data_IF_531772911616
#
_entry.id   IF_531772911616
#
_cell.length_a   1.000
_cell.length_b   1.000
_cell.length_c   1.000
_cell.angle_alpha   90.00
_cell.angle_beta   90.00
_cell.angle_gamma   90.00
#
_symmetry.space_group_name_H-M   'P 1'
#
loop_
_entity.id
_entity.type
_entity.pdbx_description
1 polymer ?
#
# COMPACT_ATOMS: atom_id res chain seq x y z
N UNK A 1 -10.02 -41.25 -11.97
CA UNK A 1 -8.52 -40.75 -12.13
C UNK A 1 -9.08 -39.26 -11.38
N UNK A 2 -8.58 -38.27 -10.47
CA UNK A 2 -8.58 -36.83 -10.34
C UNK A 2 -7.72 -36.27 -11.29
N UNK A 3 -8.24 -35.74 -12.53
CA UNK A 3 -7.56 -35.11 -13.29
C UNK A 3 -6.67 -34.16 -12.32
N UNK A 4 -5.39 -34.15 -13.10
CA UNK A 4 -4.65 -32.88 -12.47
C UNK A 4 -4.69 -31.66 -13.04
N UNK A 5 -5.33 -30.42 -11.89
CA UNK A 5 -5.54 -29.04 -11.73
C UNK A 5 -4.35 -28.17 -12.09
N UNK A 6 -4.54 -28.04 -13.54
CA UNK A 6 -3.62 -26.85 -13.91
C UNK A 6 -3.92 -25.45 -13.73
N UNK A 7 -3.25 -24.55 -12.87
CA UNK A 7 -3.32 -23.49 -12.30
C UNK A 7 -2.05 -22.26 -12.69
N UNK A 8 -2.60 -21.28 -13.48
CA UNK A 8 -1.39 -20.46 -13.96
C UNK A 8 -1.58 -19.09 -13.04
N UNK A 9 -0.38 -18.30 -12.97
CA UNK A 9 -0.57 -16.88 -11.80
C UNK A 9 0.18 -16.06 -12.78
N UNK A 10 -0.31 -15.07 -13.01
CA UNK A 10 0.14 -14.46 -13.69
C UNK A 10 0.61 -13.39 -12.70
N UNK A 11 2.09 -12.67 -12.47
CA UNK A 11 2.49 -11.88 -11.50
C UNK A 11 2.70 -12.50 -10.25
N UNK A 12 4.41 -12.49 -9.62
CA UNK A 12 4.70 -13.05 -8.59
C UNK A 12 5.41 -12.76 -7.49
N UNK A 13 4.15 -11.80 -6.82
CA UNK A 13 4.74 -10.85 -6.09
C UNK A 13 3.52 -11.30 -4.67
N UNK A 14 2.76 -10.33 -4.16
CA UNK A 14 2.44 -10.18 -3.00
C UNK A 14 0.80 -11.42 -3.09
N UNK A 15 0.55 -11.00 -3.96
CA UNK A 15 -1.23 -11.74 -4.11
C UNK A 15 -0.82 -13.05 -4.84
N UNK A 16 0.01 -13.20 -5.85
CA UNK A 16 0.36 -14.60 -6.68
C UNK A 16 1.20 -15.29 -5.92
N UNK A 17 2.02 -14.92 -5.25
CA UNK A 17 2.80 -15.97 -4.08
C UNK A 17 2.12 -16.58 -3.05
N UNK A 18 0.96 -15.24 -2.29
CA UNK A 18 0.15 -16.48 -2.05
C UNK A 18 -0.65 -17.04 -1.94
N UNK A 19 -1.05 -16.93 -3.59
CA UNK A 19 -2.11 -17.39 -4.21
C UNK A 19 -1.74 -19.06 -4.43
N UNK A 20 -0.28 -19.11 -5.18
CA UNK A 20 0.61 -20.30 -5.47
C UNK A 20 0.89 -21.00 -4.27
N UNK A 21 1.60 -20.24 -3.05
CA UNK A 21 1.58 -21.24 -2.01
C UNK A 21 0.50 -21.83 -0.95
N UNK A 22 -0.82 -21.05 -1.32
CA UNK A 22 -1.95 -21.51 -0.82
C UNK A 22 -2.52 -22.73 -1.20
N UNK A 23 -2.28 -22.84 -2.80
CA UNK A 23 -3.21 -23.98 -3.47
C UNK A 23 -2.45 -25.15 -3.20
N UNK A 24 -0.83 -25.05 -3.54
CA UNK A 24 -0.24 -26.58 -2.75
C UNK A 24 -0.82 -26.53 -1.81
N UNK A 25 -0.52 -26.15 -0.72
CA UNK A 25 -1.57 -26.33 0.70
C UNK A 25 -2.22 -27.26 0.61
N UNK A 26 -3.14 -26.56 -0.26
CA UNK A 26 -4.82 -27.28 -0.57
C UNK A 26 -4.99 -28.36 -1.32
N UNK A 27 -4.02 -28.58 -2.24
CA UNK A 27 -3.40 -29.49 -3.43
C UNK A 27 -2.77 -29.77 -4.08
N UNK A 28 -2.03 -31.15 -3.13
CA UNK A 28 -0.26 -31.60 -3.75
C UNK A 28 -0.12 -31.68 -4.94
N UNK A 29 -1.12 -32.29 -5.67
CA UNK A 29 -0.99 -32.64 -6.69
C UNK A 29 -1.53 -31.88 -8.61
N UNK A 30 -1.50 -30.65 -7.71
CA UNK A 30 -2.22 -29.67 -8.51
C UNK A 30 -0.64 -28.98 -9.49
N UNK A 31 -0.59 -28.96 -10.51
CA UNK A 31 0.36 -28.27 -11.59
C UNK A 31 0.10 -26.75 -11.48
N UNK A 32 0.62 -25.48 -10.61
CA UNK A 32 0.98 -24.78 -10.73
C UNK A 32 2.33 -24.14 -11.20
N UNK A 33 2.02 -22.91 -12.14
CA UNK A 33 3.01 -22.39 -12.73
C UNK A 33 2.57 -21.10 -12.30
N UNK A 34 3.58 -20.28 -12.31
CA UNK A 34 3.53 -18.92 -11.63
C UNK A 34 4.67 -18.00 -13.10
N UNK A 35 3.91 -17.20 -13.83
CA UNK A 35 4.66 -16.30 -14.88
C UNK A 35 5.12 -14.89 -14.24
N UNK A 36 6.00 -14.94 -14.34
CA UNK A 36 7.13 -13.38 -13.86
C UNK A 36 7.84 -12.66 -15.09
N UNK A 37 7.70 -11.79 -15.27
CA UNK A 37 7.92 -10.78 -17.00
C UNK A 37 9.17 -10.36 -16.01
N UNK A 38 9.76 -9.88 -14.75
CA UNK A 38 11.16 -9.63 -14.19
C UNK A 38 11.77 -10.54 -13.57
N UNK A 39 12.72 -10.42 -12.86
CA UNK A 39 13.57 -11.09 -12.26
C UNK A 39 13.27 -11.93 -11.38
N UNK A 40 12.15 -11.07 -10.27
CA UNK A 40 12.43 -11.01 -9.04
C UNK A 40 10.67 -11.10 -9.03
N UNK A 41 10.39 -12.79 -8.00
CA UNK A 41 9.29 -12.91 -7.05
C UNK A 41 9.35 -12.62 -6.00
N UNK A 42 8.28 -12.28 -4.97
CA UNK A 42 7.88 -12.18 -3.93
C UNK A 42 9.20 -11.36 -3.22
N UNK A 43 9.26 -9.79 -3.61
CA UNK A 43 9.73 -9.29 -3.45
C UNK A 43 9.52 -8.32 -1.71
N UNK A 44 9.95 -7.62 -0.88
CA UNK A 44 10.00 -6.68 -0.13
C UNK A 44 9.34 -5.02 -0.47
N UNK A 45 8.53 -4.82 -1.90
CA UNK A 45 8.25 -3.60 -1.86
C UNK A 45 8.12 -2.38 -0.89
N UNK A 46 7.91 -2.90 0.63
CA UNK A 46 7.36 -1.89 1.58
C UNK A 46 8.87 -1.48 1.80
N UNK A 47 10.28 -2.50 1.75
CA UNK A 47 11.48 -2.06 1.58
C UNK A 47 12.38 -1.28 1.11
N UNK A 48 11.58 -1.22 -0.18
CA UNK A 48 12.85 -0.48 -1.47
C UNK A 48 12.99 0.81 -0.99
N UNK A 49 12.64 1.60 -0.36
CA UNK A 49 12.90 3.07 0.36
C UNK A 49 14.13 2.91 1.35
N UNK A 50 13.94 1.84 2.25
CA UNK A 50 15.07 1.90 3.30
C UNK A 50 16.07 1.17 2.83
N UNK A 51 15.70 0.18 1.96
CA UNK A 51 17.63 0.06 1.01
C UNK A 51 18.33 1.21 0.35
N UNK A 52 17.49 2.15 -0.34
CA UNK A 52 17.93 3.27 -0.71
C UNK A 52 18.43 4.66 0.27
N UNK A 53 17.71 4.38 1.57
CA UNK A 53 18.37 4.98 2.35
C UNK A 53 19.38 4.53 3.33
N UNK A 54 19.72 3.70 3.04
CA UNK A 54 20.71 2.28 4.03
C UNK A 54 20.33 2.00 4.92
N UNK A 55 19.13 2.20 5.65
CA UNK A 55 18.70 1.34 6.94
C UNK A 55 18.54 -0.08 6.78
N UNK A 56 18.15 -0.66 5.32
CA UNK A 56 18.42 -2.08 4.72
C UNK A 56 19.69 -1.55 3.93
N UNK A 57 20.78 -2.61 4.67
CA UNK A 57 22.11 -2.58 3.75
C UNK A 57 22.19 -4.17 3.22
N UNK A 58 22.06 -5.12 3.41
CA UNK A 58 22.02 -6.22 2.29
C UNK A 58 20.67 -6.34 1.44
N UNK A 59 21.66 -6.26 0.22
CA UNK A 59 20.11 -5.73 -1.10
C UNK A 59 19.43 -7.78 -1.44
N UNK A 60 20.36 -8.82 -0.85
CA UNK A 60 19.35 -9.80 -0.52
C UNK A 60 18.36 -9.85 0.75
N UNK A 61 18.17 -9.39 1.06
CA UNK A 61 17.28 -8.93 2.17
C UNK A 61 15.77 -7.87 1.70
N UNK A 62 16.28 -7.62 0.26
CA UNK A 62 14.78 -7.28 -0.42
C UNK A 62 14.01 -8.64 -1.24
N UNK A 63 14.59 -9.51 -1.14
CA UNK A 63 13.80 -10.61 -1.97
C UNK A 63 13.66 -11.57 -0.48
N UNK A 64 12.34 -12.17 -0.39
CA UNK A 64 11.44 -12.55 0.21
C UNK A 64 11.50 -13.98 0.33
N UNK A 65 11.38 -14.57 -0.72
CA UNK A 65 11.49 -15.68 -1.72
C UNK A 65 11.94 -15.73 -2.51
N UNK A 66 13.63 -16.85 -2.91
CA UNK A 66 13.48 -16.58 -4.41
C UNK A 66 13.07 -17.76 -5.37
N UNK A 67 12.94 -17.61 -6.32
CA UNK A 67 12.53 -19.04 -7.11
C UNK A 67 12.39 -19.74 -7.13
N UNK A 68 13.90 -20.62 -6.53
CA UNK A 68 14.19 -21.94 -5.95
C UNK A 68 13.85 -21.70 -4.95
N UNK A 69 13.33 -21.18 -4.19
CA UNK A 69 12.12 -21.49 -2.79
C UNK A 69 11.05 -22.14 -3.04
N UNK A 70 10.06 -21.74 -3.70
CA UNK A 70 8.74 -22.14 -4.58
C UNK A 70 9.19 -23.40 -5.29
N UNK A 71 10.20 -23.67 -5.80
CA UNK A 71 10.15 -25.11 -6.62
C UNK A 71 10.47 -26.31 -5.56
N UNK A 72 11.36 -25.76 -4.94
CA UNK A 72 11.62 -26.73 -3.70
C UNK A 72 11.10 -26.99 -2.64
N UNK A 73 10.26 -25.79 -1.89
CA UNK A 73 9.98 -25.95 -0.82
C UNK A 73 8.35 -26.29 -1.06
N UNK A 74 7.78 -25.97 -2.57
CA UNK A 74 6.35 -26.29 -2.85
C UNK A 74 6.09 -26.75 -4.32
N UNK A 75 6.90 -26.98 -4.62
CA UNK A 75 6.98 -28.14 -6.06
C UNK A 75 6.23 -26.88 -6.89
N UNK A 76 5.91 -25.69 -6.65
CA UNK A 76 5.88 -24.55 -7.93
C UNK A 76 6.62 -24.50 -8.56
N UNK A 77 6.39 -24.35 -10.31
CA UNK A 77 6.95 -23.99 -11.24
C UNK A 77 7.01 -22.30 -11.34
N UNK A 78 7.93 -21.70 -11.05
CA UNK A 78 8.07 -20.03 -11.40
C UNK A 78 9.14 -19.86 -12.12
N UNK A 79 8.69 -19.60 -13.31
CA UNK A 79 9.09 -18.99 -15.09
C UNK A 79 9.62 -17.15 -14.75
N UNK A 80 10.91 -16.85 -14.18
CA UNK A 80 10.79 -15.22 -14.40
C UNK A 80 11.14 -15.20 -15.74
N UNK A 81 11.18 -13.73 -16.20
CA UNK A 81 11.46 -13.44 -17.68
C UNK A 81 10.54 -13.84 -18.50
N UNK A 82 9.39 -14.43 -18.09
CA UNK A 82 8.50 -14.47 -18.77
C UNK A 82 6.86 -13.89 -18.93
N UNK A 83 6.60 -12.74 -19.74
CA UNK A 83 5.50 -12.41 -19.98
C UNK A 83 4.55 -12.67 -20.79
N UNK A 84 3.23 -12.63 -20.01
CA UNK A 84 2.06 -12.74 -20.58
C UNK A 84 1.79 -11.52 -21.61
N UNK A 85 1.47 -12.32 -22.65
CA UNK A 85 1.08 -11.05 -23.52
C UNK A 85 -0.24 -11.02 -24.34
N UNK A 86 -0.92 -12.04 -24.19
CA UNK A 86 -2.29 -12.53 -24.43
C UNK A 86 -2.90 -13.39 -23.66
N UNK A 87 -4.28 -13.30 -23.47
CA UNK A 87 -5.05 -14.26 -22.57
C UNK A 87 -6.17 -14.51 -23.77
N UNK A 88 -6.58 -15.84 -24.23
CA UNK A 88 -7.49 -16.29 -24.74
C UNK A 88 -8.43 -17.15 -23.88
N UNK A 89 -9.68 -16.03 -23.00
CA UNK A 89 -10.61 -16.47 -22.23
C UNK A 89 -11.47 -17.96 -22.47
N UNK A 90 -11.65 -18.13 -23.90
CA UNK A 90 -12.26 -19.45 -24.53
C UNK A 90 -11.73 -21.19 -24.35
N UNK A 91 -10.49 -20.40 -25.14
CA UNK A 91 -9.70 -21.43 -25.25
C UNK A 91 -8.48 -22.09 -24.05
N UNK A 92 -8.98 -21.23 -23.26
CA UNK A 92 -7.87 -21.08 -21.68
C UNK A 92 -6.62 -21.31 -21.94
N UNK A 93 -6.21 -20.45 -23.10
CA UNK A 93 -4.41 -20.63 -23.14
C UNK A 93 -3.89 -19.05 -22.96
N UNK A 94 -2.82 -19.10 -22.10
CA UNK A 94 -2.11 -17.80 -22.58
C UNK A 94 -1.16 -17.61 -23.42
N UNK A 95 -0.41 -16.65 -24.11
CA UNK A 95 0.67 -16.51 -24.75
C UNK A 95 1.74 -15.75 -24.17
N UNK A 96 2.30 -16.33 -23.98
CA UNK A 96 3.96 -16.02 -23.22
C UNK A 96 5.35 -15.93 -24.03
N UNK A 97 5.95 -14.80 -23.98
CA UNK A 97 7.06 -13.92 -24.37
C UNK A 97 8.08 -14.46 -23.19
N UNK A 98 8.85 -15.31 -23.38
CA UNK A 98 10.14 -15.47 -22.71
C UNK A 98 11.30 -14.25 -23.41
N UNK A 99 11.02 -13.24 -22.22
CA UNK A 99 11.74 -11.64 -22.40
C UNK A 99 13.53 -11.90 -22.43
N UNK A 100 13.95 -13.10 -22.56
CA UNK A 100 15.63 -12.52 -22.90
C UNK A 100 15.68 -13.12 -23.93
N UNK A 101 15.27 -14.14 -24.55
CA UNK A 101 15.17 -14.56 -25.73
C UNK A 101 14.26 -14.40 -27.17
N UNK A 102 13.20 -13.39 -26.76
CA UNK A 102 12.30 -13.23 -27.74
C UNK A 102 11.47 -14.95 -27.65
N UNK A 103 11.43 -15.65 -27.29
CA UNK A 103 11.06 -16.93 -27.69
C UNK A 103 9.36 -16.69 -27.32
N UNK A 104 8.13 -17.10 -28.31
CA UNK A 104 6.81 -17.07 -27.86
C UNK A 104 6.27 -18.55 -27.64
N UNK A 105 5.51 -18.81 -26.58
CA UNK A 105 4.61 -19.85 -26.86
C UNK A 105 3.38 -20.25 -26.40
N UNK A 106 2.49 -20.74 -26.21
CA UNK A 106 1.21 -20.63 -25.69
C UNK A 106 1.65 -21.61 -24.46
N UNK A 107 0.52 -21.74 -23.01
CA UNK A 107 0.48 -22.33 -22.12
C UNK A 107 -1.01 -22.34 -21.99
N UNK A 108 -1.43 -23.97 -21.78
CA UNK A 108 -2.97 -23.73 -21.01
C UNK A 108 -3.03 -24.04 -19.63
N UNK A 109 -4.35 -23.25 -19.33
CA UNK A 109 -4.61 -23.57 -18.09
C UNK A 109 -6.34 -24.29 -17.19
N UNK A 110 -6.57 -24.72 -16.50
CA UNK A 110 -7.97 -24.65 -15.93
C UNK A 110 -8.45 -23.49 -15.48
N UNK A 111 -7.56 -23.01 -14.28
CA UNK A 111 -7.52 -22.07 -13.43
C UNK A 111 -6.88 -20.69 -14.26
N UNK A 112 -7.26 -19.60 -13.77
CA UNK A 112 -5.98 -18.53 -14.11
C UNK A 112 -6.09 -17.61 -13.23
N UNK A 113 -4.96 -16.93 -12.31
CA UNK A 113 -4.70 -15.98 -11.10
C UNK A 113 -4.18 -14.67 -11.89
N UNK A 114 -4.71 -13.55 -12.09
CA UNK A 114 -4.40 -12.29 -12.52
C UNK A 114 -4.06 -11.51 -11.45
N UNK A 115 -2.21 -11.51 -11.44
CA UNK A 115 -2.22 -10.79 -9.96
C UNK A 115 -0.25 -9.86 -10.45
N UNK A 116 -1.21 -9.26 -11.53
CA UNK A 116 -0.32 -8.25 -12.03
C UNK A 116 0.09 -7.35 -11.80
N UNK A 117 -0.99 -6.98 -10.17
CA UNK A 117 -0.50 -5.19 -9.41
C UNK A 117 -0.34 -4.29 -10.40
N UNK A 118 0.05 -2.99 -9.73
CA UNK A 118 -0.27 -1.41 -10.39
C UNK A 118 1.19 -1.30 -10.72
N UNK A 119 1.15 0.01 -12.01
CA UNK A 119 2.77 0.59 -12.45
C UNK A 119 2.21 1.79 -11.82
N UNK A 120 3.51 2.60 -11.61
CA UNK A 120 3.53 4.50 -11.35
C UNK A 120 2.94 4.90 -12.27
N UNK A 121 2.50 5.86 -11.98
CA UNK A 121 1.95 6.89 -12.94
C UNK A 121 3.18 8.08 -13.87
N UNK A 122 3.07 8.10 -15.25
CA UNK A 122 3.77 8.53 -15.77
C UNK A 122 3.02 9.67 -16.33
N UNK A 123 3.12 10.89 -15.82
CA UNK A 123 2.21 12.27 -16.13
C UNK A 123 2.59 12.50 -17.63
N UNK A 124 1.99 13.31 -18.59
CA UNK A 124 2.14 14.06 -19.86
C UNK A 124 2.94 15.08 -19.54
N UNK A 125 3.77 15.17 -18.44
CA UNK A 125 4.83 16.63 -18.21
C UNK A 125 6.37 16.21 -19.10
N UNK A 126 6.44 17.33 -19.55
CA UNK A 126 7.33 17.76 -20.66
C UNK A 126 8.77 17.32 -19.92
N UNK A 127 9.60 16.79 -20.55
CA UNK A 127 10.78 16.30 -19.45
C UNK A 127 10.71 15.53 -18.29
N UNK A 128 9.51 14.33 -18.33
CA UNK A 128 9.24 13.55 -17.34
C UNK A 128 9.83 11.98 -16.85
N UNK A 129 10.31 11.87 -18.64
CA UNK A 129 11.10 11.08 -19.57
C UNK A 129 13.08 11.22 -19.22
N UNK A 130 13.25 12.59 -18.47
CA UNK A 130 14.63 12.27 -18.38
C UNK A 130 15.77 11.25 -17.68
N UNK A 131 16.30 11.07 -17.94
CA UNK A 131 17.26 9.97 -17.29
C UNK A 131 17.44 10.31 -15.77
N UNK A 132 17.29 11.53 -15.19
CA UNK A 132 17.18 11.93 -13.82
C UNK A 132 16.07 12.18 -13.00
N UNK A 133 15.09 11.36 -13.47
CA UNK A 133 13.58 11.71 -13.60
C UNK A 133 13.66 10.17 -12.79
N UNK A 134 12.86 9.50 -11.78
CA UNK A 134 13.06 8.09 -11.54
C UNK A 134 11.57 8.49 -10.86
N UNK A 135 11.07 6.88 -10.83
CA UNK A 135 9.68 6.20 -10.12
C UNK A 135 10.50 5.15 -9.42
N UNK A 136 9.46 4.54 -8.29
CA UNK A 136 9.90 3.28 -7.39
C UNK A 136 8.69 2.39 -7.47
N UNK A 137 9.03 1.00 -7.84
CA UNK A 137 8.20 0.37 -8.14
C UNK A 137 9.10 -1.04 -7.84
N UNK A 138 10.16 -1.91 -8.55
CA UNK A 138 10.64 -2.98 -8.19
C UNK A 138 12.01 -2.76 -7.73
N UNK A 139 12.25 -4.41 -7.51
CA UNK A 139 13.78 -4.08 -7.32
C UNK A 139 14.82 -3.41 -8.18
N UNK A 140 15.04 -3.50 -9.79
CA UNK A 140 15.56 -3.22 -10.74
C UNK A 140 15.94 -1.06 -10.55
N UNK A 141 14.46 -0.70 -10.16
CA UNK A 141 14.07 0.98 -10.03
C UNK A 141 14.87 1.41 -8.90
N UNK A 142 15.16 0.72 -7.75
CA UNK A 142 15.55 0.70 -6.30
C UNK A 142 17.46 1.01 -6.56
N UNK A 143 17.74 -0.19 -7.51
CA UNK A 143 18.96 -0.36 -7.94
C UNK A 143 19.53 0.91 -8.75
N UNK A 144 18.57 1.10 -9.94
CA UNK A 144 18.90 2.70 -10.78
C UNK A 144 19.04 3.90 -9.73
N UNK A 145 18.14 4.00 -8.54
CA UNK A 145 18.15 4.71 -7.72
C UNK A 145 19.49 5.27 -6.48
N UNK A 146 19.91 3.84 -6.23
CA UNK A 146 21.00 3.83 -5.42
C UNK A 146 22.28 4.01 -5.58
N UNK A 147 22.66 3.47 -7.39
CA UNK A 147 23.49 3.23 -8.31
C UNK A 147 24.09 4.82 -8.84
N UNK A 148 22.51 5.72 -9.25
CA UNK A 148 22.45 6.86 -8.86
C UNK A 148 23.37 7.87 -7.98
N UNK A 149 22.46 7.73 -7.24
CA UNK A 149 22.98 8.38 -5.68
C UNK A 149 24.72 8.44 -5.45
N UNK A 150 24.85 6.95 -5.59
CA UNK A 150 26.14 6.33 -5.35
C UNK A 150 27.71 7.53 -6.19
N UNK A 151 26.94 7.14 -8.22
CA UNK A 151 27.93 7.40 -8.55
C UNK A 151 28.13 8.92 -8.95
N UNK A 152 26.89 9.24 -8.80
CA UNK A 152 26.45 11.08 -9.45
C UNK A 152 26.74 11.96 -8.27
N UNK A 153 26.65 11.21 -6.45
CA UNK A 153 26.86 11.78 -5.48
C UNK A 153 25.95 12.99 -5.54
N UNK A 154 24.42 13.24 -6.05
CA UNK A 154 24.03 14.03 -6.21
C UNK A 154 23.36 14.83 -4.75
N UNK A 155 23.26 16.02 -4.60
CA UNK A 155 23.09 16.89 -3.38
C UNK A 155 21.21 17.45 -2.99
N UNK A 156 21.05 17.54 -4.08
CA UNK A 156 19.57 18.27 -3.94
C UNK A 156 18.86 16.44 -4.92
N UNK A 157 17.44 16.77 -4.21
CA UNK A 157 16.11 16.05 -4.61
C UNK A 157 15.13 16.22 -4.59
N UNK A 158 14.22 16.35 -5.76
CA UNK A 158 12.93 16.94 -5.38
C UNK A 158 11.95 15.28 -5.58
N UNK A 159 11.69 15.41 -4.64
CA UNK A 159 9.91 14.20 -4.65
C UNK A 159 8.63 15.01 -5.01
N UNK A 160 7.81 13.94 -5.79
CA UNK A 160 7.00 14.77 -6.15
C UNK A 160 5.74 13.40 -5.76
N UNK A 161 4.64 14.15 -5.10
CA UNK A 161 3.74 13.53 -4.45
C UNK A 161 3.73 13.03 -3.00
N UNK A 162 3.25 13.78 -2.45
CA UNK A 162 2.69 13.21 -0.60
C UNK A 162 2.40 12.18 -0.24
N UNK A 163 1.87 11.46 -0.99
CA UNK A 163 1.61 9.64 -0.41
C UNK A 163 2.59 9.20 0.36
N UNK A 164 1.97 7.85 0.53
CA UNK A 164 3.32 6.80 1.21
C UNK A 164 4.44 7.01 0.79
N UNK A 165 4.23 6.17 -0.37
CA UNK A 165 5.99 6.14 -1.25
C UNK A 165 6.89 7.28 -1.46
N UNK A 166 6.11 8.76 -1.55
CA UNK A 166 6.91 9.79 -1.54
C UNK A 166 7.46 10.35 -0.53
N UNK A 167 6.45 10.18 0.69
CA UNK A 167 6.77 10.81 2.14
C UNK A 167 7.94 9.74 2.55
N UNK A 168 7.98 8.16 2.23
CA UNK A 168 9.15 7.54 2.51
C UNK A 168 10.22 7.37 2.23
N UNK A 169 10.56 8.10 0.33
CA UNK A 169 11.48 9.00 0.00
C UNK A 169 12.13 9.26 -0.21
N UNK A 170 11.03 10.94 0.23
CA UNK A 170 11.82 12.14 0.99
C UNK A 170 12.76 11.86 2.52
N UNK A 171 12.38 11.12 3.14
CA UNK A 171 12.97 10.31 4.30
C UNK A 171 14.03 9.81 3.90
N UNK A 172 13.91 8.97 3.11
CA UNK A 172 15.34 8.12 2.83
C UNK A 172 15.93 8.88 1.75
N UNK A 173 15.83 9.25 0.88
CA UNK A 173 17.13 10.03 0.63
C UNK A 173 17.91 11.45 1.20
N UNK A 174 17.00 12.17 1.95
CA UNK A 174 17.53 12.86 3.36
C UNK A 174 18.35 12.34 4.08
N UNK A 175 18.28 10.91 4.71
CA UNK A 175 18.86 9.94 5.31
C UNK A 175 20.46 9.84 4.46
N UNK A 176 20.34 9.78 3.42
CA UNK A 176 21.15 9.64 2.02
C UNK A 176 21.96 10.34 2.03
N UNK A 177 21.90 11.77 2.59
CA UNK A 177 22.86 12.55 2.76
C UNK A 177 22.11 13.99 1.67
N UNK A 178 20.67 13.63 0.76
CA UNK A 178 20.43 14.74 0.55
C UNK A 178 19.54 15.77 1.01
N UNK A 179 19.83 16.89 0.35
CA UNK A 179 18.72 17.89 0.93
C UNK A 179 17.18 17.90 -0.23
N UNK A 180 16.52 17.80 0.65
CA UNK A 180 15.60 17.06 -0.18
C UNK A 180 14.18 18.39 -0.45
N UNK A 181 13.12 18.44 -1.28
CA UNK A 181 11.94 19.14 -1.38
C UNK A 181 10.84 18.03 -1.96
N UNK A 182 9.75 17.97 -0.89
CA UNK A 182 8.65 17.24 -1.43
C UNK A 182 7.59 17.97 -2.21
N UNK A 183 7.09 18.09 -3.04
CA UNK A 183 6.65 19.00 -3.93
C UNK A 183 4.89 18.30 -3.74
N UNK A 184 3.56 18.59 -3.03
CA UNK A 184 2.56 18.11 -3.21
C UNK A 184 1.38 18.86 -3.98
N UNK A 185 0.32 18.67 -4.59
CA UNK A 185 -0.38 19.16 -5.26
C UNK A 185 -1.85 19.71 -4.32
N UNK A 186 -2.05 18.63 -3.15
CA UNK A 186 -2.87 18.68 -2.23
C UNK A 186 -1.94 19.61 -0.95
N UNK A 187 -3.20 20.27 -0.08
CA UNK A 187 -2.85 21.06 0.86
C UNK A 187 -1.96 20.22 1.97
N UNK A 188 -2.33 18.78 1.55
CA UNK A 188 -1.33 18.07 2.65
C UNK A 188 -1.01 17.05 2.13
N UNK A 189 0.26 16.15 3.03
CA UNK A 189 0.91 14.89 2.83
C UNK A 189 -0.15 13.88 3.43
N UNK A 190 -0.10 12.38 3.23
CA UNK A 190 -0.68 11.59 3.93
C UNK A 190 -2.37 11.50 3.65
N UNK A 191 -2.98 11.34 1.96
CA UNK A 191 -4.58 11.88 2.13
C UNK A 191 -5.37 10.57 2.79
N UNK A 192 -4.33 9.79 3.89
CA UNK A 192 -5.67 8.92 4.80
C UNK A 192 -6.17 9.80 5.43
N UNK A 193 -4.90 10.75 6.10
CA UNK A 193 -5.14 11.16 7.71
C UNK A 193 -6.03 12.94 7.22
N UNK A 194 -6.56 13.12 8.02
CA UNK A 194 -7.54 14.60 7.78
C UNK A 194 -6.35 15.55 8.03
N UNK A 195 -6.50 17.16 7.42
CA UNK A 195 -5.43 18.25 7.39
C UNK A 195 -4.85 18.62 9.03
N UNK A 196 -5.63 18.58 9.73
CA UNK A 196 -5.75 18.88 11.06
C UNK A 196 -4.61 17.95 11.51
N UNK A 197 -5.27 16.57 11.41
CA UNK A 197 -3.95 15.22 11.93
C UNK A 197 -2.51 15.64 10.91
N UNK A 198 -2.52 16.10 9.93
CA UNK A 198 -1.51 16.28 8.93
C UNK A 198 -0.90 17.18 9.17
N UNK A 199 -0.83 18.52 9.87
CA UNK A 199 -0.29 19.58 10.62
C UNK A 199 0.76 19.51 11.22
N UNK A 200 0.67 18.39 12.10
CA UNK A 200 1.76 17.73 13.01
C UNK A 200 2.71 17.05 12.30
N UNK A 201 2.58 16.18 11.41
CA UNK A 201 2.97 15.61 10.41
C UNK A 201 3.74 16.68 9.53
N UNK A 202 3.14 17.85 8.89
CA UNK A 202 3.62 18.98 8.23
C UNK A 202 5.03 19.44 9.26
N UNK A 203 4.98 20.03 10.31
CA UNK A 203 5.76 20.51 11.46
C UNK A 203 6.60 19.81 12.21
N UNK A 204 6.56 18.27 11.91
CA UNK A 204 7.66 17.54 12.24
C UNK A 204 8.80 17.51 11.10
N UNK A 205 8.31 17.05 9.35
CA UNK A 205 8.89 17.18 8.77
C UNK A 205 9.55 18.26 8.36
N UNK A 206 9.18 19.38 8.11
CA UNK A 206 9.86 20.62 8.68
C UNK A 206 11.18 20.32 9.18
N UNK A 207 10.52 20.43 10.84
CA UNK A 207 11.96 19.76 11.82
C UNK A 207 12.89 19.33 11.58
N UNK A 208 13.07 18.35 10.67
CA UNK A 208 13.58 17.27 9.85
C UNK A 208 14.66 17.34 9.07
N UNK A 209 14.16 18.79 8.24
CA UNK A 209 15.17 19.27 7.11
C UNK A 209 14.05 19.06 5.76
N UNK A 210 13.02 18.71 5.87
CA UNK A 210 12.53 18.43 4.52
C UNK A 210 11.92 19.92 4.39
N UNK A 211 12.18 20.16 3.19
CA UNK A 211 11.33 21.06 2.53
C UNK A 211 9.70 21.17 2.10
N UNK A 212 8.71 21.38 2.77
CA UNK A 212 7.47 20.94 1.95
C UNK A 212 6.72 22.40 0.86
N UNK A 213 6.18 21.50 -0.29
CA UNK A 213 5.76 22.75 -1.36
C UNK A 213 4.68 22.52 -1.46
N UNK A 214 3.50 22.49 -0.33
CA UNK A 214 2.09 22.02 -0.58
C UNK A 214 1.06 22.96 -1.50
N UNK A 215 0.23 22.49 -2.03
CA UNK A 215 -0.54 23.26 -3.20
C UNK A 215 0.27 23.32 -4.36
N UNK A 216 0.87 23.07 -4.60
CA UNK A 216 1.72 23.24 -5.99
C UNK A 216 1.88 21.96 -6.52
N UNK A 217 2.26 21.67 -7.70
CA UNK A 217 2.73 20.85 -8.67
C UNK A 217 3.66 20.87 -9.83
N UNK A 218 4.14 20.30 -10.35
CA UNK A 218 5.11 20.59 -11.49
C UNK A 218 4.33 20.52 -12.64
N UNK A 219 4.92 21.16 -13.56
CA UNK A 219 3.80 21.54 -14.91
C UNK A 219 5.52 21.45 -16.26
N UNK A 220 6.61 21.35 -15.79
CA UNK A 220 7.43 21.08 -16.83
C UNK A 220 8.94 20.84 -15.85
N UNK A 221 9.75 20.03 -16.49
CA UNK A 221 10.75 19.42 -15.98
C UNK A 221 11.37 19.75 -17.31
N UNK A 222 13.28 20.03 -17.32
CA UNK A 222 14.29 20.39 -18.07
C UNK A 222 15.53 20.35 -17.58
N UNK A 223 16.69 19.16 -18.50
CA UNK A 223 17.55 19.16 -17.85
C UNK A 223 18.78 20.09 -18.21
N UNK A 224 19.46 20.27 -17.54
CA UNK A 224 20.24 21.75 -17.50
C UNK A 224 21.88 21.19 -17.31
N UNK A 225 22.71 21.68 -17.48
CA UNK A 225 24.10 21.17 -17.24
C UNK A 225 24.85 21.30 -15.87
N UNK A 226 23.61 21.65 -14.87
CA UNK A 226 24.10 21.32 -13.55
C UNK A 226 23.08 20.41 -12.76
N UNK A 227 22.16 19.77 -13.69
CA UNK A 227 20.61 19.17 -13.15
C UNK A 227 19.98 19.24 -13.83
N UNK A 228 18.60 19.31 -12.96
CA UNK A 228 17.63 19.80 -13.22
C UNK A 228 16.74 20.84 -12.87
N UNK A 229 15.90 21.98 -13.77
CA UNK A 229 14.64 22.76 -13.90
C UNK A 229 13.57 22.44 -13.41
N UNK A 230 13.04 22.50 -12.78
CA UNK A 230 11.54 21.64 -12.37
C UNK A 230 10.76 23.33 -11.91
N UNK A 231 10.25 23.47 -13.20
CA UNK A 231 9.05 24.42 -12.78
C UNK A 231 7.75 24.04 -12.35
N UNK A 232 7.22 25.09 -11.52
CA UNK A 232 5.86 24.30 -11.00
C UNK A 232 4.93 25.77 -11.39
N UNK A 233 3.62 25.24 -10.70
CA UNK A 233 2.41 26.25 -10.94
C UNK A 233 2.88 27.04 -9.93
N UNK A 234 3.55 27.28 -8.87
CA UNK A 234 3.77 28.21 -8.00
C UNK A 234 5.61 28.29 -8.17
N UNK A 235 6.42 29.20 -8.90
CA UNK A 235 7.67 29.02 -9.12
C UNK A 235 8.42 27.80 -9.74
N UNK A 236 9.54 27.56 -9.14
CA UNK A 236 10.11 26.48 -9.62
C UNK A 236 11.32 26.18 -8.48
N UNK A 237 12.19 25.30 -8.87
CA UNK A 237 13.09 24.47 -7.88
C UNK A 237 14.12 23.63 -8.80
N UNK A 238 15.44 23.67 -8.92
CA UNK A 238 16.45 23.10 -8.98
C UNK A 238 16.81 21.69 -8.39
N UNK A 239 17.09 21.08 -8.89
CA UNK A 239 17.50 19.50 -8.31
C UNK A 239 18.49 18.51 -9.25
N UNK A 240 19.39 18.13 -8.44
CA UNK A 240 20.37 17.06 -9.16
C UNK A 240 19.27 15.67 -9.88
N UNK A 241 18.17 15.52 -8.81
CA UNK A 241 17.66 14.60 -9.19
C UNK A 241 15.96 14.67 -9.25
N UNK A 242 14.96 13.93 -9.51
CA UNK A 242 13.37 13.83 -9.62
C UNK A 242 13.27 12.28 -8.69
N UNK A 243 12.33 12.02 -7.68
CA UNK A 243 11.09 11.02 -7.87
C UNK A 243 9.91 11.27 -8.50
N UNK A 244 9.61 10.38 -9.27
CA UNK A 244 7.54 10.94 -9.14
C UNK A 244 6.97 10.01 -8.23
N UNK A 245 5.95 9.87 -7.69
CA UNK A 245 5.69 9.62 -6.93
C UNK A 245 4.21 10.24 -6.64
N UNK A 246 3.13 9.92 -7.44
CA UNK A 246 2.39 11.04 -7.82
C UNK A 246 1.23 9.52 -7.72
N UNK A 247 1.62 8.28 -7.34
CA UNK A 247 0.28 7.45 -7.19
C UNK A 247 0.53 6.30 -8.34
N UNK A 248 0.03 5.27 -7.98
CA UNK A 248 -0.25 4.24 -9.07
C UNK A 248 -1.69 3.89 -9.64
N UNK A 249 -1.66 3.19 -11.26
CA UNK A 249 -2.62 2.69 -11.78
C UNK A 249 -2.82 1.45 -11.47
N UNK A 250 -3.81 0.44 -11.72
CA UNK A 250 -3.58 -1.29 -12.19
C UNK A 250 -2.90 -1.53 -13.11
N UNK A 251 -2.56 -2.41 -13.38
CA UNK A 251 -1.72 -3.14 -14.49
C UNK A 251 -2.67 -4.06 -14.88
N UNK A 252 -3.81 -3.33 -15.99
CA UNK A 252 -4.97 -4.32 -16.80
C UNK A 252 -5.29 -4.28 -18.21
N UNK A 253 -4.16 -3.93 -18.56
CA UNK A 253 -3.42 -3.91 -20.03
C UNK A 253 -4.17 -4.98 -20.75
N UNK A 254 -3.69 -6.40 -20.13
CA UNK A 254 -3.79 -7.59 -20.35
C UNK A 254 -5.30 -8.20 -20.48
N UNK A 255 -5.69 -7.91 -19.10
CA UNK A 255 -7.09 -8.40 -18.53
C UNK A 255 -8.30 -7.79 -19.51
N UNK A 256 -7.90 -6.21 -20.00
CA UNK A 256 -8.67 -5.30 -21.17
C UNK A 256 -8.67 -6.11 -22.73
N UNK A 257 -7.43 -6.46 -22.61
CA UNK A 257 -7.45 -7.15 -24.00
C UNK A 257 -7.98 -7.97 -24.34
N UNK A 258 -8.39 -9.23 -22.96
CA UNK A 258 -8.84 -10.48 -23.01
C UNK A 258 -10.40 -10.12 -22.46
N UNK A 259 -10.86 -8.71 -23.02
CA UNK A 259 -12.29 -8.60 -22.47
C UNK A 259 -13.11 -9.10 -20.86
N UNK A 260 -12.15 -8.72 -20.29
CA UNK A 260 -12.45 -9.35 -18.86
C UNK A 260 -12.46 -7.54 -18.43
N UNK A 261 -13.98 -7.33 -17.33
CA UNK A 261 -14.25 -6.41 -16.81
C UNK A 261 -13.59 -5.77 -16.34
N UNK A 262 -13.68 -4.48 -16.12
CA UNK A 262 -12.58 -3.29 -15.70
C UNK A 262 -13.97 -2.06 -15.32
N UNK A 263 -13.83 -1.53 -14.12
CA UNK A 263 -14.24 -0.49 -13.79
C UNK A 263 -14.09 0.89 -14.42
N UNK A 264 -14.25 2.15 -14.01
CA UNK A 264 -13.99 3.31 -14.77
C UNK A 264 -12.55 4.15 -13.98
N UNK A 265 -12.13 3.20 -13.66
CA UNK A 265 -10.70 3.42 -12.88
C UNK A 265 -9.64 2.77 -13.65
N UNK A 266 -10.05 1.47 -14.22
CA UNK A 266 -9.25 0.52 -14.68
C UNK A 266 -8.92 -0.66 -14.09
N UNK A 267 -9.80 -0.89 -12.58
CA UNK A 267 -9.11 -1.76 -12.17
C UNK A 267 -10.53 -3.16 -12.13
N UNK A 268 -9.82 -4.42 -12.63
CA UNK A 268 -10.45 -5.31 -12.93
C UNK A 268 -11.86 -5.74 -11.78
N UNK A 269 -13.14 -6.01 -12.04
CA UNK A 269 -13.81 -6.11 -11.27
C UNK A 269 -13.69 -7.77 -10.59
N UNK A 270 -14.09 -8.11 -9.40
CA UNK A 270 -14.66 -8.79 -9.01
C UNK A 270 -15.53 -9.12 -8.10
N UNK A 271 -15.84 -10.49 -8.04
CA UNK A 271 -16.62 -10.84 -6.92
C UNK A 271 -16.67 -11.08 -5.66
N UNK A 272 -16.85 -11.57 -4.84
CA UNK A 272 -16.13 -12.16 -3.14
C UNK A 272 -15.02 -12.95 -3.69
N UNK A 273 -15.34 -13.75 -3.69
CA UNK A 273 -15.21 -15.02 -4.16
C UNK A 273 -13.15 -14.77 -5.00
N UNK A 274 -13.12 -13.44 -5.33
CA UNK A 274 -12.20 -12.54 -6.38
C UNK A 274 -11.91 -13.71 -8.25
N UNK A 275 -13.12 -14.15 -8.17
CA UNK A 275 -14.15 -14.09 -9.61
C UNK A 275 -13.97 -13.41 -10.71
N UNK A 276 -13.15 -13.17 -11.47
CA UNK A 276 -13.76 -11.85 -12.90
C UNK A 276 -14.69 -12.32 -13.20
N UNK A 277 -15.23 -11.48 -14.68
CA UNK A 277 -16.31 -11.54 -15.53
C UNK A 277 -16.19 -13.07 -16.32
N UNK A 278 -14.99 -13.31 -16.56
CA UNK A 278 -14.44 -14.04 -17.74
C UNK A 278 -14.83 -15.96 -16.74
N UNK A 279 -15.10 -17.08 -16.72
CA UNK A 279 -15.21 -18.11 -16.46
C UNK A 279 -13.64 -19.15 -16.06
N UNK A 280 -13.75 -19.28 -14.95
CA UNK A 280 -12.45 -19.86 -14.10
C UNK A 280 -11.47 -19.05 -14.25
N UNK A 281 -11.15 -17.40 -14.24
CA UNK A 281 -10.11 -16.55 -14.43
C UNK A 281 -10.66 -15.61 -13.08
N UNK A 282 -9.52 -15.87 -12.40
CA UNK A 282 -9.52 -15.12 -10.79
C UNK A 282 -8.42 -13.57 -10.82
N UNK A 283 -9.27 -12.57 -10.37
CA UNK A 283 -7.51 -11.48 -10.06
C UNK A 283 -7.98 -10.86 -8.77
N UNK A 284 -6.72 -10.77 -8.20
CA UNK A 284 -5.89 -10.43 -7.20
C UNK A 284 -4.90 -8.98 -6.65
N UNK A 285 -5.03 -8.47 -5.62
CA UNK A 285 -3.87 -7.14 -5.48
C UNK A 285 -4.38 -6.18 -5.77
N UNK A 286 -3.18 -5.09 -6.21
CA UNK A 286 -3.07 -4.03 -6.72
C UNK A 286 -4.27 -3.88 -8.05
N UNK A 287 -4.22 -4.68 -8.70
CA UNK A 287 -4.94 -4.76 -10.01
C UNK A 287 -6.42 -4.75 -9.87
N UNK A 288 -7.56 -5.18 -8.82
CA UNK A 288 -8.65 -5.17 -8.72
C UNK A 288 -9.04 -3.99 -7.85
N UNK A 289 -10.34 -4.00 -8.16
CA UNK A 289 -11.41 -3.00 -7.19
C UNK A 289 -11.68 -3.82 -6.03
N UNK A 290 -11.61 -2.87 -4.92
CA UNK A 290 -12.31 -3.13 -3.49
C UNK A 290 -13.55 -2.60 -3.14
N UNK A 291 -13.99 -3.24 -2.65
CA UNK A 291 -14.95 -3.12 -1.08
C UNK A 291 -14.65 -2.70 -0.29
N UNK A 292 -15.33 -1.23 0.10
CA UNK A 292 -14.58 -0.56 1.49
C UNK A 292 -15.76 -1.12 2.56
N UNK A 293 -15.33 -1.85 3.58
CA UNK A 293 -15.89 -2.66 4.21
C UNK A 293 -17.01 -1.77 5.65
N UNK A 294 -16.49 0.05 5.31
CA UNK A 294 -17.26 0.17 5.94
C UNK A 294 -18.32 0.89 5.50
N UNK A 295 -17.88 1.66 4.28
CA UNK A 295 -19.30 2.22 3.51
C UNK A 295 -19.52 1.36 2.27
N UNK A 296 -19.05 0.60 2.13
CA UNK A 296 -19.51 -0.54 0.80
C UNK A 296 -19.60 0.14 -0.05
N UNK A 297 -18.35 1.26 -0.26
CA UNK A 297 -18.04 1.98 -1.51
C UNK A 297 -17.27 1.28 -2.55
N UNK A 298 -17.83 1.26 -3.62
CA UNK A 298 -16.46 0.19 -4.42
C UNK A 298 -15.30 1.63 -4.78
N UNK A 299 -14.32 0.72 -4.21
CA UNK A 299 -12.34 1.78 -4.11
C UNK A 299 -11.85 1.11 -4.86
N UNK A 300 -10.24 1.63 -4.79
CA UNK A 300 -9.22 1.12 -4.96
C UNK A 300 -7.88 1.59 -3.99
N UNK A 301 -7.79 0.66 -2.93
CA UNK A 301 -6.87 0.78 -2.11
C UNK A 301 -5.60 -0.42 -2.34
N UNK A 302 -4.84 0.08 -2.76
CA UNK A 302 -3.53 -1.17 -3.21
C UNK A 302 -2.53 -1.17 -2.00
N UNK A 303 -2.84 -1.95 -0.96
CA UNK A 303 -1.79 -2.83 0.11
C UNK A 303 -1.58 -3.85 0.19
N UNK A 304 -0.45 -4.26 0.69
CA UNK A 304 0.08 -6.10 0.54
C UNK A 304 -0.97 -7.02 1.27
N UNK A 305 -1.69 -6.66 2.52
CA UNK A 305 -2.43 -7.11 3.73
C UNK A 305 -3.60 -7.27 2.49
N UNK A 306 -4.91 -6.42 2.40
CA UNK A 306 -5.56 -7.07 0.98
C UNK A 306 -5.01 -8.00 0.30
N UNK A 307 -3.77 -7.71 -0.82
CA UNK A 307 -3.75 -8.42 -1.22
C UNK A 307 -3.01 -10.42 -0.83
N UNK A 308 -2.71 -10.68 -0.57
CA UNK A 308 -2.36 -11.76 0.77
C UNK A 308 -3.57 -12.29 0.78
N UNK A 309 -4.26 -11.56 1.46
CA UNK A 309 -6.00 -12.16 2.20
C UNK A 309 -6.69 -12.87 0.53
N UNK A 310 -6.57 -11.30 -0.56
CA UNK A 310 -7.42 -12.28 -1.97
C UNK A 310 -6.99 -13.21 -2.60
N UNK A 311 -5.01 -13.16 -2.30
CA UNK A 311 -4.23 -14.71 -2.96
C UNK A 311 -4.88 -16.11 -2.37
N UNK A 312 -5.02 -15.52 -1.02
CA UNK A 312 -5.67 -16.82 0.00
C UNK A 312 -6.84 -17.46 -0.36
N UNK A 313 -8.09 -16.49 -0.45
CA UNK A 313 -9.44 -16.45 -1.22
C UNK A 313 -9.23 -17.11 -2.58
N UNK A 314 -8.60 -16.44 -3.13
CA UNK A 314 -8.54 -17.15 -4.51
C UNK A 314 -8.19 -18.41 -4.61
N UNK A 315 -7.55 -19.19 -4.11
CA UNK A 315 -6.49 -20.39 -4.15
C UNK A 315 -8.06 -21.30 -2.98
N UNK A 316 -8.63 -20.95 -2.02
CA UNK A 316 -9.70 -21.88 -1.50
C UNK A 316 -10.62 -21.61 -2.45
N UNK A 317 -11.10 -20.56 -3.35
CA UNK A 317 -12.17 -21.06 -3.76
C UNK A 317 -12.31 -21.77 -5.54
N UNK A 318 -11.13 -21.72 -5.73
CA UNK A 318 -10.02 -22.73 -7.16
C UNK A 318 -9.79 -24.32 -6.59
N UNK A 319 -9.94 -24.23 -4.92
CA UNK A 319 -10.01 -25.44 -4.90
C UNK A 319 -11.31 -25.91 -4.22
N UNK A 320 -12.34 -25.15 -4.30
CA UNK A 320 -13.71 -25.35 -4.01
C UNK A 320 -14.19 -25.18 -2.24
N UNK A 321 -13.12 -24.70 -1.45
CA UNK A 321 -13.32 -24.49 -0.66
C UNK A 321 -14.59 -23.02 -0.57
N UNK A 322 -15.06 -22.60 -0.26
CA UNK A 322 -16.36 -21.37 -0.32
C UNK A 322 -15.68 -20.78 0.68
N UNK A 323 -14.82 -19.13 -0.07
CA UNK A 323 -13.99 -18.21 1.06
C UNK A 323 -14.70 -17.05 0.59
N UNK A 324 -14.88 -15.64 0.81
CA UNK A 324 -14.71 -14.82 0.77
C UNK A 324 -14.24 -13.56 0.94
N UNK A 325 -13.92 -12.75 0.37
CA UNK A 325 -13.60 -11.21 0.86
C UNK A 325 -14.53 -10.08 1.54
N UNK A 326 -13.90 -10.05 2.97
CA UNK A 326 -15.33 -9.15 3.08
C UNK A 326 -15.03 -7.68 3.05
N UNK A 327 -14.46 -7.16 2.04
CA UNK A 327 -13.64 -6.14 1.96
C UNK A 327 -12.49 -5.24 2.82
N UNK A 328 -11.87 -4.11 2.49
CA UNK A 328 -11.19 -3.33 3.49
C UNK A 328 -11.49 -2.33 4.17
N UNK A 329 -10.72 -2.08 5.62
CA UNK A 329 -11.23 -1.07 5.88
C UNK A 329 -9.61 0.16 5.72
N UNK A 330 -9.10 -0.09 4.93
CA UNK A 330 -7.40 0.45 4.50
C UNK A 330 -6.57 1.00 5.97
N UNK A 331 -6.63 0.04 6.62
CA UNK A 331 -5.50 0.32 7.58
C UNK A 331 -4.18 0.56 7.07
N UNK A 332 -3.32 1.48 7.55
CA UNK A 332 -2.73 1.78 6.82
C UNK A 332 -1.21 2.24 8.03
N UNK A 333 -0.03 2.02 8.37
CA UNK A 333 0.98 2.85 8.40
C UNK A 333 2.26 3.62 8.32
N UNK A 334 2.88 4.65 8.69
CA UNK A 334 4.52 4.46 8.12
C UNK A 334 4.66 5.00 9.19
N UNK A 335 5.79 5.38 9.22
CA UNK A 335 7.45 5.63 10.13
C UNK A 335 7.55 7.24 9.29
N UNK A 336 8.00 7.69 9.74
CA UNK A 336 8.77 9.13 9.23
C UNK A 336 9.70 9.89 10.07
N UNK A 337 10.65 8.73 9.83
CA UNK A 337 12.14 9.55 10.96
C UNK A 337 11.22 8.89 12.26
N UNK A 338 11.35 9.52 13.93
CA UNK A 338 10.92 8.72 14.39
C UNK A 338 9.50 8.83 14.75
N UNK A 339 8.41 9.50 13.97
CA UNK A 339 7.23 10.01 14.10
C UNK A 339 6.64 8.69 13.19
N UNK A 340 5.10 7.97 13.69
CA UNK A 340 4.36 7.26 13.37
C UNK A 340 3.02 7.80 12.93
N UNK A 341 2.49 7.52 11.74
CA UNK A 341 1.03 8.13 11.53
C UNK A 341 0.77 6.49 11.24
N UNK A 342 -0.62 6.44 11.62
CA UNK A 342 -1.04 5.63 11.84
C UNK A 342 -2.97 5.73 10.83
N UNK A 343 -3.31 4.94 9.95
CA UNK A 343 -5.01 5.19 10.50
C UNK A 343 -5.67 3.89 9.59
N UNK A 344 -7.10 3.82 10.41
CA UNK A 344 -7.78 2.88 10.03
C UNK A 344 -9.34 3.30 9.79
N UNK A 345 -10.07 2.44 9.23
CA UNK A 345 -11.68 3.03 8.69
C UNK A 345 -11.38 4.21 7.64
N UNK A 346 -12.70 5.03 8.11
CA UNK A 346 -12.58 6.54 7.25
C UNK A 346 -12.44 7.73 7.99
N UNK A 347 -11.72 8.54 7.37
CA UNK A 347 -11.86 9.98 7.92
C UNK A 347 -12.52 10.77 7.53
N UNK A 348 -12.69 12.10 8.02
CA UNK A 348 -13.90 13.20 8.34
C UNK A 348 -14.53 13.52 7.11
N UNK A 349 -12.80 13.74 5.79
CA UNK A 349 -13.43 13.85 4.74
C UNK A 349 -14.19 12.82 4.07
N UNK A 350 -13.66 11.83 4.14
CA UNK A 350 -15.02 10.57 3.02
C UNK A 350 -16.53 10.64 4.46
N UNK A 351 -16.21 10.74 5.71
CA UNK A 351 -17.73 11.01 6.07
C UNK A 351 -18.68 12.58 5.62
N UNK A 352 -18.04 13.29 5.51
CA UNK A 352 -18.76 14.55 4.88
C UNK A 352 -18.72 13.93 3.33
N UNK A 353 -18.42 13.75 2.67
CA UNK A 353 -18.18 13.56 1.41
C UNK A 353 -19.57 12.34 1.37
N UNK A 354 -19.70 11.52 1.63
CA UNK A 354 -20.70 10.34 2.14
C UNK A 354 -22.28 11.01 2.63
N UNK A 355 -22.10 12.12 3.50
CA UNK A 355 -22.80 12.77 4.30
C UNK A 355 -23.65 11.71 5.39
N UNK A 356 -22.48 11.23 5.81
CA UNK A 356 -22.74 10.07 7.27
C UNK A 356 -23.19 11.06 8.28
N UNK A 357 -23.68 10.51 9.73
CA UNK A 357 -24.01 10.97 10.90
C UNK A 357 -23.15 10.97 11.85
N UNK A 358 -22.13 11.51 11.45
CA UNK A 358 -21.36 11.67 12.17
C UNK A 358 -20.27 12.38 13.16
N UNK A 359 -19.55 12.11 14.11
CA UNK A 359 -19.08 13.30 14.86
C UNK A 359 -17.36 13.01 15.23
N UNK A 360 -16.70 13.78 15.57
CA UNK A 360 -15.05 13.28 16.02
C UNK A 360 -15.29 13.19 17.36
N UNK A 361 -14.08 12.92 18.21
CA UNK A 361 -13.16 13.15 19.30
C UNK A 361 -11.62 13.34 19.08
N UNK A 362 -11.06 14.20 19.30
CA UNK A 362 -9.49 13.96 19.81
C UNK A 362 -9.47 13.72 21.23
N UNK A 363 -8.51 13.20 21.22
CA UNK A 363 -7.26 12.69 22.32
C UNK A 363 -5.87 13.04 22.38
N UNK A 364 -5.33 13.16 23.57
CA UNK A 364 -3.97 13.70 23.72
C UNK A 364 -3.29 12.65 24.90
N UNK A 365 -3.03 11.81 24.59
CA UNK A 365 -2.06 10.72 25.59
C UNK A 365 -1.00 10.15 25.65
N UNK A 366 -0.24 9.97 26.80
CA UNK A 366 1.02 9.44 26.60
C UNK A 366 0.86 7.85 26.12
N UNK A 367 1.96 7.33 25.70
CA UNK A 367 1.97 6.10 25.31
C UNK A 367 2.34 4.97 25.83
N UNK A 368 2.48 5.20 27.40
CA UNK A 368 2.61 4.98 28.64
C UNK A 368 2.68 6.03 29.86
N UNK A 369 2.73 5.19 30.71
CA UNK A 369 2.95 6.26 32.22
C UNK A 369 3.87 7.09 32.09
N UNK A 370 2.98 8.64 32.22
CA UNK A 370 4.12 9.41 32.52
C UNK A 370 5.23 9.65 33.57
N UNK A 371 5.36 8.69 34.37
CA UNK A 371 6.26 8.65 35.46
C UNK A 371 6.96 8.07 35.29
N UNK A 372 7.00 6.97 33.78
CA UNK A 372 8.11 6.21 33.48
C UNK A 372 8.71 6.76 32.33
N UNK A 373 10.08 6.95 32.56
CA UNK A 373 10.98 7.53 31.42
C UNK A 373 10.53 7.03 29.90
N UNK A 374 10.44 8.26 29.20
CA UNK A 374 10.59 8.22 27.58
C UNK A 374 9.43 7.90 27.40
N UNK A 375 8.38 8.29 28.34
CA UNK A 375 7.06 8.79 27.47
C UNK A 375 6.74 9.84 26.52
N UNK A 376 6.07 9.41 25.69
CA UNK A 376 5.62 10.89 24.31
C UNK A 376 4.31 11.14 24.43
N UNK A 377 3.94 12.08 23.55
CA UNK A 377 2.78 12.33 23.23
C UNK A 377 2.25 11.90 21.91
N UNK A 378 0.55 11.16 21.76
CA UNK A 378 -0.09 10.92 20.47
C UNK A 378 -1.03 11.40 20.62
N UNK A 379 -1.50 11.61 19.30
CA UNK A 379 -2.43 12.59 18.72
C UNK A 379 -3.69 11.41 18.51
N UNK A 380 -4.72 11.14 18.79
CA UNK A 380 -5.69 10.35 18.20
C UNK A 380 -7.12 11.19 18.16
N UNK A 381 -7.40 11.38 16.86
CA UNK A 381 -8.69 11.50 15.98
C UNK A 381 -9.94 10.17 15.91
N UNK A 382 -10.23 10.27 16.30
CA UNK A 382 -11.78 9.14 15.97
C UNK A 382 -13.00 9.33 15.67
N UNK A 383 -13.47 8.94 14.80
CA UNK A 383 -14.77 9.19 14.04
C UNK A 383 -15.45 8.57 13.65
N UNK A 384 -16.61 8.85 14.71
CA UNK A 384 -18.01 7.19 15.16
C UNK A 384 -19.03 8.00 14.76
N UNK A 385 -20.00 7.05 14.55
CA UNK A 385 -21.64 7.42 13.83
C UNK A 385 -22.42 8.42 15.45
N UNK A 386 -23.17 9.41 15.12
CA UNK A 386 -23.66 10.33 16.28
C UNK A 386 -24.68 9.51 16.87
N UNK A 387 -25.27 8.41 16.21
CA UNK A 387 -26.48 8.12 16.44
C UNK A 387 -26.27 7.17 18.05
N UNK A 388 -25.56 6.44 17.49
CA UNK A 388 -24.99 5.00 17.83
C UNK A 388 -23.72 4.96 18.92
N UNK A 389 -22.66 5.90 18.58
CA UNK A 389 -20.81 5.87 19.30
C UNK A 389 -20.44 4.69 18.35
N UNK A 390 -20.97 3.97 17.11
CA UNK A 390 -19.83 3.30 16.44
C UNK A 390 -18.91 3.79 15.58
N UNK A 391 -17.73 2.91 16.42
CA UNK A 391 -16.73 3.36 15.58
C UNK A 391 -16.29 3.31 14.33
N UNK A 392 -16.09 4.11 13.52
CA UNK A 392 -16.00 4.39 11.89
C UNK A 392 -14.28 4.45 11.64
N UNK A 393 -13.25 5.01 12.03
CA UNK A 393 -12.70 5.32 11.64
C UNK A 393 -11.92 6.05 12.76
N UNK A 394 -10.33 5.94 12.88
CA UNK A 394 -9.54 6.38 13.73
C UNK A 394 -7.82 6.44 12.89
N UNK A 395 -7.44 8.27 13.40
CA UNK A 395 -5.88 8.61 12.91
C UNK A 395 -5.31 8.70 14.01
N UNK A 396 -4.16 8.42 13.92
CA UNK A 396 -3.06 8.46 15.20
C UNK A 396 -1.79 8.87 14.83
N UNK A 397 -1.53 10.41 15.16
CA UNK A 397 0.02 10.58 15.14
C UNK A 397 1.05 10.71 16.16
N UNK A 398 1.79 10.37 16.30
CA UNK A 398 2.61 10.43 17.42
C UNK A 398 4.16 9.71 17.42
N UNK A 399 4.73 8.92 18.79
CA UNK A 399 5.84 7.64 18.33
C UNK A 399 5.40 6.56 18.64
N UNK A 400 6.07 5.96 19.58
CA UNK A 400 6.16 4.59 19.85
C UNK A 400 4.67 4.04 20.85
N UNK A 401 4.01 3.33 20.29
CA UNK A 401 2.42 2.66 20.79
C UNK A 401 1.59 2.74 19.90
N UNK A 402 1.79 4.21 18.81
CA UNK A 402 0.78 4.27 18.19
C UNK A 402 0.30 3.20 17.20
N UNK A 403 1.44 2.56 16.52
CA UNK A 403 0.96 1.37 16.12
C UNK A 403 0.05 0.30 16.76
N UNK A 404 0.05 -0.07 17.84
CA UNK A 404 -0.22 -0.72 18.65
C UNK A 404 -1.89 -0.39 19.06
N UNK A 405 -2.12 1.26 18.97
CA UNK A 405 -3.56 1.83 19.18
C UNK A 405 -4.53 1.80 18.07
N UNK A 406 -3.68 2.05 16.79
CA UNK A 406 -3.96 1.83 15.51
C UNK A 406 -4.69 0.02 15.38
N UNK A 407 -4.10 -1.13 15.63
CA UNK A 407 -4.34 -1.96 15.47
C UNK A 407 -5.71 -2.42 16.32
N UNK A 408 -5.57 -1.85 17.47
CA UNK A 408 -6.89 -2.21 18.58
C UNK A 408 -7.96 -1.12 17.79
N UNK A 409 -8.42 -0.22 17.46
CA UNK A 409 -9.13 0.80 16.79
C UNK A 409 -9.25 -0.19 15.51
N UNK A 410 -8.21 -0.59 14.83
CA UNK A 410 -8.85 -1.36 13.08
C UNK A 410 -9.59 -2.91 14.02
N UNK A 411 -9.20 -3.61 15.13
CA UNK A 411 -10.15 -4.50 15.40
C UNK A 411 -11.43 -4.54 15.80
N UNK A 412 -11.58 -3.24 16.79
CA UNK A 412 -12.67 -2.60 16.87
C UNK A 412 -13.48 -2.44 15.84
N UNK A 413 -13.26 -1.42 15.07
CA UNK A 413 -13.69 -1.20 13.74
C UNK A 413 -14.40 -2.48 13.05
N UNK A 414 -13.33 -3.63 12.55
CA UNK A 414 -13.72 -4.80 12.10
C UNK A 414 -14.73 -5.69 13.14
N UNK A 415 -14.96 -5.63 14.73
CA UNK A 415 -16.01 -6.23 15.06
C UNK A 415 -17.34 -5.20 15.30
N UNK A 416 -17.45 -3.91 14.72
CA UNK A 416 -18.55 -3.09 14.81
C UNK A 416 -18.35 -2.60 16.48
N UNK A 417 -17.74 -2.22 17.07
CA UNK A 417 -17.71 -1.95 18.35
C UNK A 417 -17.79 -0.80 18.19
N UNK A 418 -18.71 -0.32 19.33
CA UNK A 418 -18.88 1.23 19.41
C UNK A 418 -17.86 2.04 20.98
N UNK A 419 -18.17 3.07 21.23
CA UNK A 419 -17.56 3.76 22.11
C UNK A 419 -17.43 2.94 23.60
N UNK A 420 -18.63 3.07 23.70
CA UNK A 420 -18.97 2.08 24.99
C UNK A 420 -18.20 0.87 25.12
N UNK A 421 -18.16 -0.13 24.13
CA UNK A 421 -17.58 -1.04 23.88
C UNK A 421 -16.02 -0.59 24.37
N UNK A 422 -15.43 0.50 23.98
CA UNK A 422 -14.00 0.22 24.05
C UNK A 422 -13.90 1.13 25.21
N UNK A 423 -14.43 1.70 26.70
CA UNK A 423 -14.59 2.11 27.56
C UNK A 423 -14.28 0.78 28.33
N UNK A 424 -14.57 -0.09 28.20
CA UNK A 424 -14.64 -1.64 28.58
C UNK A 424 -13.83 -2.89 28.46
N UNK A 425 -13.23 -2.02 27.32
CA UNK A 425 -11.83 -3.20 26.76
C UNK A 425 -10.61 -3.43 27.85
N UNK A 426 -10.45 -4.21 28.25
CA UNK A 426 -9.10 -4.53 29.57
C UNK A 426 -7.75 -4.36 28.80
N UNK A 427 -6.90 -3.59 28.41
CA UNK A 427 -5.95 -3.36 27.44
C UNK A 427 -4.90 -3.59 28.71
N UNK A 428 -3.82 -4.29 28.45
CA UNK A 428 -2.57 -4.82 28.98
C UNK A 428 -1.69 -3.15 29.53
N UNK A 429 -1.89 -3.89 30.76
CA UNK A 429 -0.97 -2.60 31.50
C UNK A 429 0.07 -2.52 32.06
N UNK A 430 1.50 -2.32 32.06
CA UNK A 430 2.46 -2.46 33.23
C UNK A 430 3.09 -0.95 32.50
N UNK A 431 3.65 0.04 33.59
CA UNK A 431 4.21 1.05 33.15
C UNK A 431 5.18 1.60 32.29
N UNK A 432 6.03 0.23 31.31
CA UNK A 432 6.37 0.78 30.62
C UNK A 432 6.12 0.49 29.21
N UNK A 433 4.40 0.02 29.17
CA UNK A 433 3.97 -0.65 28.24
C UNK A 433 2.65 0.60 27.61
N UNK A 434 2.24 1.19 28.72
CA UNK A 434 1.01 1.87 28.85
C UNK A 434 0.06 2.97 30.07
N UNK A 435 -0.75 3.00 29.88
CA UNK A 435 -1.40 3.51 31.39
C UNK A 435 -2.73 2.94 32.10
N UNK A 436 -2.86 2.96 32.68
CA UNK A 436 -4.01 2.42 33.37
C UNK A 436 -5.45 2.54 32.53
N UNK A 437 -5.29 3.89 32.08
CA UNK A 437 -6.59 4.52 31.57
C UNK A 437 -5.76 4.37 30.00
N UNK A 438 -5.77 3.30 29.04
CA UNK A 438 -5.18 3.11 27.65
C UNK A 438 -5.50 4.21 27.20
N UNK A 439 -5.29 4.90 25.76
CA UNK A 439 -5.36 6.02 24.95
C UNK A 439 -6.81 5.63 24.21
N UNK A 440 -6.92 4.19 23.92
CA UNK A 440 -7.79 3.65 23.51
C UNK A 440 -9.61 4.04 24.50
N UNK A 441 -9.38 3.43 25.67
CA UNK A 441 -10.36 3.89 26.72
C UNK A 441 -10.52 5.07 26.87
N UNK A 442 -9.53 5.77 26.41
CA UNK A 442 -10.08 7.55 27.19
C UNK A 442 -10.27 7.73 25.46
N UNK A 443 -10.37 7.58 24.48
CA UNK A 443 -10.86 8.13 23.17
C UNK A 443 -12.69 7.53 23.86
N UNK A 444 -13.10 6.06 24.22
CA UNK A 444 -14.41 5.70 24.45
C UNK A 444 -14.76 6.69 24.93
N UNK A 445 -14.06 7.30 26.44
CA UNK A 445 -14.64 7.92 27.38
C UNK A 445 -15.42 9.29 27.02
N UNK A 446 -14.76 10.09 25.98
CA UNK A 446 -14.92 11.03 25.18
C UNK A 446 -16.18 10.99 24.71
N UNK A 447 -15.79 9.83 23.86
CA UNK A 447 -17.39 9.70 22.88
C UNK A 447 -18.23 9.71 23.77
N UNK A 448 -18.22 8.68 25.03
CA UNK A 448 -19.41 8.50 25.50
C UNK A 448 -20.19 9.89 26.33
N UNK A 449 -19.04 10.66 26.96
CA UNK A 449 -19.32 12.21 27.09
C UNK A 449 -19.64 12.64 26.27
N UNK A 450 -19.27 12.98 24.49
CA UNK A 450 -19.85 13.94 23.93
C UNK A 450 -21.88 13.07 23.74
N UNK A 451 -21.93 12.00 23.23
CA UNK A 451 -23.12 11.37 23.34
C UNK A 451 -24.19 11.53 24.26
N UNK A 452 -23.58 11.91 25.49
CA UNK A 452 -25.06 11.87 26.73
C UNK A 452 -25.22 13.11 26.51
N UNK A 453 -24.56 14.34 25.97
CA UNK A 453 -24.03 15.54 25.86
C UNK A 453 -24.21 16.19 27.69
N UNK A 454 -23.01 15.42 28.62
CA UNK A 454 -22.13 15.44 29.61
C UNK A 454 -21.20 16.19 29.27
N UNK A 455 -20.53 17.37 29.02
CA UNK A 455 -19.46 17.76 28.55
C UNK A 455 -19.77 19.28 29.50
#
# INVERSE_FOLDING_TARGET
MHTRQKVLIVGGVAGGASAATRLRRLDEHAEIIMLERGEYVSFANCGLPYYIGGTIKDKNALTVQKPQDFIEKFNIDVRIFHEVTAIDTEKKVVTVKEVLTGKIYEENYDKLVLSMGASPIHPPIVGSDCPKVFTLRNIPDTYAIKDYIQKQNPKTAVVVGGGFIGVEMAENLHQAGLDVTLIEMANQVIAPIDPDMAADVHHYMKSKGIHLSLENGVTAIEETNTGLHITLTKGAVNADMLIMAIGVRPDTALAKQAGIALNERGAIIVDAHMKTSAKDVYAVGDAIEITDSITEQKGYIPLAGPANKQGRIAADNICGIASTYPGTQGSSILKIFDMIVASTGINEKTAKRLGLCYDKAYTFSGNHADYYPGAVKMAIKTIFDKTNGKILGAQIVGFEGSDKRCDVFSTAIRAGMTAYDLTKLELCYAPPFGSAKDPINMAGFVIENLLTQKV
#
